data_IF_573647076737
#
_entry.id   IF_573647076737
#
_cell.length_a   1.000
_cell.length_b   1.000
_cell.length_c   1.000
_cell.angle_alpha   90.00
_cell.angle_beta   90.00
_cell.angle_gamma   90.00
#
_symmetry.space_group_name_H-M   'P 1'
#
loop_
_entity.id
_entity.type
_entity.pdbx_description
1 polymer ?
#
# COMPACT_ATOMS: atom_id res chain seq x y z
N UNK A 1 -11.60 -22.59 19.67
CA UNK A 1 -10.60 -20.82 19.91
C UNK A 1 -11.15 -19.52 19.54
N UNK A 2 -12.54 -18.78 19.20
CA UNK A 2 -12.09 -17.76 18.15
C UNK A 2 -11.42 -16.83 18.45
N UNK A 3 -10.68 -16.57 17.26
CA UNK A 3 -8.71 -15.95 17.05
C UNK A 3 -9.57 -14.31 17.91
N UNK A 4 -8.51 -13.44 18.21
CA UNK A 4 -9.12 -12.08 18.03
C UNK A 4 -8.83 -11.37 16.85
N UNK A 5 -9.46 -10.56 16.71
CA UNK A 5 -9.32 -9.46 15.55
C UNK A 5 -7.90 -9.08 15.55
N UNK A 6 -7.04 -8.88 15.02
CA UNK A 6 -6.07 -8.24 14.58
C UNK A 6 -5.64 -6.74 13.81
N UNK A 7 -5.60 -5.66 14.72
CA UNK A 7 -5.45 -4.55 13.96
C UNK A 7 -4.03 -4.33 13.12
N UNK A 8 -3.40 -4.27 11.67
CA UNK A 8 -1.83 -4.21 11.47
C UNK A 8 -2.34 -3.11 10.62
N UNK A 9 -0.45 -2.95 10.17
CA UNK A 9 -0.13 -1.75 8.84
C UNK A 9 -0.37 -2.60 7.59
N UNK A 10 -0.22 -1.93 6.90
CA UNK A 10 -0.28 -2.41 5.27
C UNK A 10 -0.14 -1.10 4.29
N UNK A 11 1.36 -1.82 3.32
CA UNK A 11 1.85 -0.26 2.51
C UNK A 11 1.24 -0.48 1.14
N UNK A 12 0.74 0.41 0.75
CA UNK A 12 0.46 0.86 -1.27
C UNK A 12 0.90 1.77 -1.95
N UNK A 13 1.27 1.76 -2.90
CA UNK A 13 1.69 2.97 -4.01
C UNK A 13 0.50 3.74 -4.28
N UNK A 14 1.11 5.26 -5.15
CA UNK A 14 -0.36 5.75 -5.44
C UNK A 14 -1.00 5.22 -5.90
N UNK A 15 -0.55 4.77 -7.35
CA UNK A 15 -1.70 3.88 -8.08
C UNK A 15 -2.61 2.72 -7.71
N UNK A 16 -2.26 2.53 -6.46
CA UNK A 16 -2.94 0.97 -5.93
C UNK A 16 -3.84 2.11 -4.89
N UNK A 17 -3.49 2.80 -3.89
CA UNK A 17 -4.31 3.66 -3.33
C UNK A 17 -5.24 4.44 -4.06
N UNK A 18 -5.13 4.98 -5.08
CA UNK A 18 -6.49 5.16 -6.23
C UNK A 18 -7.22 4.33 -6.63
N UNK A 19 -6.77 2.67 -7.01
CA UNK A 19 -7.05 1.57 -7.59
C UNK A 19 -8.18 1.57 -5.72
N UNK A 20 -7.63 1.68 -4.41
CA UNK A 20 -8.64 1.50 -3.69
C UNK A 20 -9.82 2.17 -3.30
N UNK A 21 -9.38 3.71 -3.79
CA UNK A 21 -10.65 4.79 -3.48
C UNK A 21 -11.88 4.84 -4.45
N UNK A 22 -11.26 4.07 -5.50
CA UNK A 22 -11.66 3.96 -7.30
C UNK A 22 -12.78 2.56 -6.86
N UNK A 23 -12.71 1.56 -5.49
CA UNK A 23 -13.19 0.84 -5.61
C UNK A 23 -12.76 -0.79 -6.46
N UNK A 24 -11.66 -0.35 -6.84
CA UNK A 24 -11.57 -1.68 -8.17
C UNK A 24 -10.20 -2.40 -7.65
N UNK A 25 -9.68 -2.28 -6.62
CA UNK A 25 -8.45 -3.20 -5.77
C UNK A 25 -9.40 -3.75 -5.10
N UNK A 26 -9.72 -5.40 -4.59
CA UNK A 26 -9.94 -5.68 -3.96
C UNK A 26 -8.77 -6.82 -2.98
N UNK A 27 -8.29 -7.44 -3.54
CA UNK A 27 -7.16 -8.46 -3.77
C UNK A 27 -5.74 -7.80 -3.27
N UNK A 28 -4.80 -8.06 -2.73
CA UNK A 28 -2.99 -7.92 -2.77
C UNK A 28 -2.42 -9.66 -2.47
N UNK A 29 -1.47 -9.42 -3.53
CA UNK A 29 -0.35 -10.43 -3.13
C UNK A 29 0.40 -9.94 -2.49
N UNK A 30 1.30 -10.81 -1.43
CA UNK A 30 2.57 -10.51 -0.55
C UNK A 30 3.47 -11.69 -0.46
N UNK A 31 4.40 -11.56 -1.03
CA UNK A 31 5.38 -12.56 -0.99
C UNK A 31 5.53 -13.58 0.60
N UNK A 32 5.54 -14.97 0.38
CA UNK A 32 5.63 -15.75 1.97
C UNK A 32 7.51 -16.35 1.84
N UNK A 33 7.84 -15.60 3.18
CA UNK A 33 9.28 -16.03 3.58
C UNK A 33 9.64 -17.34 3.71
N UNK A 34 10.86 -17.72 3.18
CA UNK A 34 11.43 -19.67 3.73
C UNK A 34 11.36 -19.27 5.25
N UNK A 35 10.67 -20.36 6.50
CA UNK A 35 10.75 -20.38 7.44
C UNK A 35 12.69 -20.79 8.06
N UNK A 36 12.65 -20.26 8.66
CA UNK A 36 14.15 -20.78 9.05
C UNK A 36 14.48 -22.14 9.27
N UNK A 37 16.06 -21.91 8.98
CA UNK A 37 16.72 -23.14 8.71
C UNK A 37 16.74 -23.79 7.29
N UNK A 38 15.47 -23.21 6.58
CA UNK A 38 15.88 -23.44 4.99
C UNK A 38 17.64 -23.24 4.22
N UNK A 39 17.90 -24.68 3.70
CA UNK A 39 19.39 -24.46 3.04
C UNK A 39 18.92 -24.39 1.56
N UNK A 40 19.84 -24.12 0.80
CA UNK A 40 20.14 -24.56 -0.86
C UNK A 40 19.52 -25.39 -1.03
N UNK A 41 19.71 -27.13 -0.23
CA UNK A 41 19.51 -28.30 -0.31
C UNK A 41 17.83 -28.65 -1.13
N UNK A 42 17.07 -27.65 0.38
CA UNK A 42 15.68 -27.55 0.30
C UNK A 42 15.00 -27.20 -0.73
N UNK A 43 15.48 -26.73 -1.73
CA UNK A 43 14.83 -26.19 -3.33
C UNK A 43 14.99 -27.57 -3.89
N UNK A 44 13.80 -27.81 -4.42
CA UNK A 44 14.05 -28.43 -5.76
C UNK A 44 14.46 -27.66 -6.76
N UNK A 45 15.27 -28.96 -7.70
CA UNK A 45 15.78 -28.58 -9.30
C UNK A 45 14.52 -28.60 -9.90
N UNK A 46 13.96 -27.13 -10.58
CA UNK A 46 12.63 -27.12 -11.30
C UNK A 46 13.47 -27.93 -12.45
N UNK A 47 12.20 -28.21 -13.32
CA UNK A 47 12.84 -28.74 -14.62
C UNK A 47 12.63 -27.58 -15.40
N UNK A 48 13.98 -27.65 -16.61
CA UNK A 48 14.42 -26.57 -17.35
C UNK A 48 13.44 -26.15 -18.39
N UNK A 49 12.81 -24.62 -17.98
CA UNK A 49 12.12 -23.93 -18.77
C UNK A 49 12.79 -23.56 -19.83
N UNK A 50 11.67 -23.97 -21.13
CA UNK A 50 11.77 -23.73 -22.28
C UNK A 50 12.82 -22.83 -22.58
N UNK A 51 12.67 -22.00 -22.22
CA UNK A 51 13.73 -20.18 -22.20
C UNK A 51 15.27 -20.87 -22.37
N UNK A 52 15.28 -21.84 -21.63
CA UNK A 52 17.32 -21.48 -21.40
C UNK A 52 17.89 -21.02 -20.60
N UNK A 53 17.30 -20.51 -19.58
CA UNK A 53 17.64 -19.63 -18.45
C UNK A 53 17.56 -19.63 -17.20
N UNK A 54 18.05 -20.64 -16.56
CA UNK A 54 18.39 -21.12 -15.34
C UNK A 54 17.27 -22.19 -14.51
N UNK A 55 18.34 -23.66 -13.85
CA UNK A 55 17.15 -24.03 -12.67
C UNK A 55 17.01 -22.98 -11.69
N UNK A 56 16.09 -22.53 -11.24
CA UNK A 56 15.30 -21.95 -10.11
C UNK A 56 14.42 -22.71 -9.47
N UNK A 57 15.10 -22.68 -8.22
CA UNK A 57 14.91 -23.69 -6.99
C UNK A 57 13.48 -23.33 -6.49
N UNK A 58 12.59 -24.75 -6.27
CA UNK A 58 11.20 -24.38 -5.96
C UNK A 58 11.22 -24.97 -4.36
N UNK A 59 10.74 -24.16 -3.85
CA UNK A 59 10.36 -24.48 -1.97
C UNK A 59 9.14 -25.23 -2.08
N UNK A 60 9.06 -26.21 -1.24
CA UNK A 60 7.73 -26.53 -0.80
C UNK A 60 7.26 -25.76 -0.08
N UNK A 61 5.48 -26.35 0.03
CA UNK A 61 4.79 -24.97 0.81
C UNK A 61 5.19 -25.23 2.11
N UNK A 62 5.94 -27.15 2.77
CA UNK A 62 5.60 -26.83 3.97
C UNK A 62 7.30 -26.24 5.17
N UNK A 63 7.71 -25.64 4.05
CA UNK A 63 9.10 -24.87 3.93
C UNK A 63 8.73 -22.87 4.17
N UNK A 64 7.37 -22.90 4.09
CA UNK A 64 7.53 -21.36 4.07
C UNK A 64 6.59 -21.08 5.25
N UNK A 65 6.88 -19.89 5.86
CA UNK A 65 6.24 -19.15 6.63
C UNK A 65 4.55 -18.85 6.52
N UNK A 66 3.57 -18.94 7.20
CA UNK A 66 2.21 -18.94 7.91
C UNK A 66 2.00 -17.50 7.25
N UNK A 67 0.59 -16.95 6.69
CA UNK A 67 0.85 -15.66 6.58
C UNK A 67 0.37 -14.79 6.95
N UNK A 68 1.22 -13.84 7.11
CA UNK A 68 0.77 -12.63 7.83
C UNK A 68 -0.20 -12.00 8.65
N UNK A 69 -0.99 -12.47 7.44
CA UNK A 69 -2.65 -11.78 7.76
C UNK A 69 -3.51 -12.61 7.51
N UNK A 70 -4.83 -12.75 8.24
CA UNK A 70 -5.65 -13.94 8.47
C UNK A 70 -7.06 -13.20 7.98
N UNK A 71 -8.25 -14.13 7.51
CA UNK A 71 -9.43 -13.44 7.51
C UNK A 71 -10.09 -13.21 9.07
N UNK A 72 -10.74 -11.64 8.97
CA UNK A 72 -11.13 -11.33 9.96
C UNK A 72 -10.28 -10.29 10.98
N UNK A 73 -8.94 -9.80 9.73
CA UNK A 73 -7.96 -8.80 10.66
C UNK A 73 -8.50 -7.45 9.05
N UNK A 74 -8.07 -6.51 10.77
CA UNK A 74 -8.14 -5.16 9.95
C UNK A 74 -6.92 -4.78 9.85
N UNK A 75 -6.98 -4.24 8.52
CA UNK A 75 -5.11 -3.47 7.73
C UNK A 75 -5.60 -2.14 7.43
N UNK A 76 -4.84 -1.17 8.57
CA UNK A 76 -4.95 0.48 8.62
C UNK A 76 -3.68 0.72 7.24
N UNK A 77 -4.07 1.71 5.95
CA UNK A 77 -3.39 1.56 4.78
C UNK A 77 -2.64 2.64 5.20
N UNK A 78 -0.95 2.74 4.74
CA UNK A 78 -0.26 3.50 4.67
C UNK A 78 -0.10 3.83 3.39
N UNK A 79 0.39 5.56 3.49
CA UNK A 79 0.92 5.66 2.06
C UNK A 79 1.63 7.05 1.99
N UNK A 80 2.21 7.48 0.86
CA UNK A 80 2.90 8.41 1.34
C UNK A 80 2.42 9.71 1.53
N UNK A 81 2.79 10.66 2.80
CA UNK A 81 1.88 11.77 3.10
C UNK A 81 2.70 12.97 3.60
N UNK A 82 2.29 14.43 3.91
CA UNK A 82 3.31 14.88 4.24
C UNK A 82 1.86 16.18 5.68
N UNK A 83 2.44 16.46 5.91
CA UNK A 83 1.68 17.82 6.78
C UNK A 83 1.63 18.57 6.04
N UNK A 84 -0.03 18.82 5.51
CA UNK A 84 -0.42 19.76 4.86
C UNK A 84 -1.02 21.08 5.36
N UNK A 85 -1.55 21.17 6.31
CA UNK A 85 -1.80 22.06 7.20
C UNK A 85 -1.46 22.13 8.67
N UNK A 86 -1.45 23.18 9.41
CA UNK A 86 -1.38 22.96 11.00
C UNK A 86 -3.03 24.12 11.80
N UNK A 87 -3.12 23.87 12.57
CA UNK A 87 -3.40 24.71 13.97
C UNK A 87 -3.11 24.83 14.82
N UNK A 88 -2.50 25.73 15.52
CA UNK A 88 -1.87 25.61 16.51
C UNK A 88 -2.16 26.03 17.81
N UNK A 89 -3.75 26.83 17.75
CA UNK A 89 -4.48 26.89 19.08
C UNK A 89 -5.36 25.65 18.86
N UNK A 90 -5.90 24.46 17.88
CA UNK A 90 -6.44 23.57 18.15
C UNK A 90 -5.63 22.28 18.46
N UNK A 91 -4.71 22.21 17.79
CA UNK A 91 -3.19 21.66 18.06
C UNK A 91 -3.64 19.92 16.69
N UNK A 92 -4.33 20.60 16.03
CA UNK A 92 -4.21 19.88 15.00
C UNK A 92 -4.21 19.95 13.40
N UNK A 93 -3.65 18.88 12.57
CA UNK A 93 -3.61 19.08 11.59
C UNK A 93 -4.39 18.36 10.18
N UNK A 94 -3.99 18.96 8.74
CA UNK A 94 -4.53 18.32 7.73
C UNK A 94 -3.46 18.13 6.83
N UNK A 95 -3.54 17.13 6.48
CA UNK A 95 -2.76 15.64 5.56
C UNK A 95 -2.66 16.10 4.11
N UNK A 96 -1.55 15.88 3.71
CA UNK A 96 -1.51 15.55 1.94
C UNK A 96 -1.72 14.36 2.18
N UNK A 97 -1.78 13.73 0.63
CA UNK A 97 -1.34 12.61 0.50
C UNK A 97 -1.13 12.37 -1.09
N UNK A 98 -0.32 11.59 -1.66
CA UNK A 98 0.17 11.90 -3.32
C UNK A 98 -0.88 11.86 -4.26
N UNK A 99 -2.44 11.50 -3.84
CA UNK A 99 -3.61 11.53 -4.90
C UNK A 99 -4.06 13.02 -4.29
N UNK A 100 -4.20 13.21 -3.99
CA UNK A 100 -5.06 14.82 -3.02
C UNK A 100 -4.77 15.20 -1.59
N UNK A 101 -5.16 16.53 -1.18
CA UNK A 101 -5.04 16.73 -0.31
C UNK A 101 -6.58 15.88 0.73
N UNK A 102 -6.66 15.80 1.99
CA UNK A 102 -7.46 15.42 2.85
C UNK A 102 -7.87 17.10 3.57
N UNK A 103 -9.22 17.43 3.38
CA UNK A 103 -9.52 18.67 3.78
C UNK A 103 -10.29 19.20 5.34
N UNK A 104 -10.00 17.45 6.12
CA UNK A 104 -10.29 17.74 7.55
C UNK A 104 -9.00 17.68 8.10
N UNK A 105 -9.45 18.28 9.27
CA UNK A 105 -8.42 17.96 10.44
C UNK A 105 -8.65 17.17 10.92
N UNK A 106 -7.01 17.11 11.65
CA UNK A 106 -6.72 15.52 12.57
C UNK A 106 -6.35 16.04 13.85
N UNK A 107 -7.05 15.42 14.61
CA UNK A 107 -6.51 15.41 16.13
C UNK A 107 -5.55 14.27 16.50
N UNK A 108 -4.46 14.68 16.78
CA UNK A 108 -3.34 13.53 17.49
C UNK A 108 -4.03 12.55 18.45
N UNK A 109 -3.99 11.66 18.56
CA UNK A 109 -4.65 11.04 19.34
C UNK A 109 -3.78 10.64 20.40
N UNK A 110 -4.21 10.69 21.74
CA UNK A 110 -3.60 10.18 22.94
C UNK A 110 -2.79 11.95 23.09
N UNK A 111 -2.50 12.60 22.62
CA UNK A 111 -1.86 14.13 22.88
C UNK A 111 -2.59 15.23 23.88
N UNK A 112 -2.27 14.55 25.07
CA UNK A 112 -3.21 15.32 25.89
C UNK A 112 -2.59 16.72 26.24
N UNK A 113 -0.82 16.59 26.22
CA UNK A 113 -0.43 17.73 26.70
C UNK A 113 0.16 18.27 25.39
N UNK A 114 -0.31 17.93 24.17
CA UNK A 114 0.51 18.48 22.49
C UNK A 114 1.97 18.33 22.66
N UNK A 115 2.33 17.23 23.24
CA UNK A 115 3.87 17.08 22.80
C UNK A 115 4.04 16.50 21.66
N UNK A 116 3.18 15.56 20.76
CA UNK A 116 3.16 15.30 19.53
C UNK A 116 2.95 15.98 18.46
N UNK A 117 2.13 16.68 19.04
CA UNK A 117 1.67 18.21 18.23
C UNK A 117 2.93 18.81 17.79
N UNK A 118 3.69 19.54 18.95
CA UNK A 118 4.12 20.10 19.04
C UNK A 118 5.93 20.30 18.76
N UNK A 119 5.72 18.47 18.63
CA UNK A 119 6.94 17.89 18.28
C UNK A 119 7.27 18.21 16.62
N UNK A 120 6.23 17.88 16.04
CA UNK A 120 5.97 17.50 14.46
C UNK A 120 5.51 19.01 14.02
N UNK A 121 5.29 19.91 14.22
CA UNK A 121 5.08 21.19 14.24
C UNK A 121 5.82 22.10 14.10
N UNK A 122 7.18 21.98 15.43
CA UNK A 122 8.64 22.65 15.41
C UNK A 122 9.27 22.15 14.58
N UNK A 123 9.52 20.51 14.10
CA UNK A 123 10.12 19.94 13.41
C UNK A 123 9.56 20.22 11.70
N UNK A 124 8.46 20.70 11.73
CA UNK A 124 8.30 21.40 10.45
C UNK A 124 7.86 22.52 9.51
N UNK A 125 8.13 23.39 10.84
CA UNK A 125 8.68 25.06 10.64
C UNK A 125 10.11 25.05 10.66
N UNK A 126 11.20 24.03 11.46
CA UNK A 126 12.56 24.40 11.04
C UNK A 126 12.98 24.05 9.68
N UNK A 127 11.89 23.08 9.07
CA UNK A 127 12.13 22.29 7.74
C UNK A 127 11.64 23.48 6.68
N UNK A 128 11.02 24.57 7.28
CA UNK A 128 10.61 25.40 5.64
C UNK A 128 11.35 26.74 6.24
N UNK A 129 11.74 26.63 6.95
CA UNK A 129 12.76 28.42 7.71
C UNK A 129 14.21 27.54 6.71
N UNK A 130 14.33 26.60 7.01
CA UNK A 130 15.47 26.17 6.58
C UNK A 130 15.61 25.71 4.29
N UNK A 131 14.06 25.75 4.24
CA UNK A 131 14.23 26.13 2.91
C UNK A 131 13.48 27.60 2.14
N UNK A 132 14.06 28.56 3.27
CA UNK A 132 13.55 29.81 3.34
C UNK A 132 12.39 30.20 2.59
N UNK A 133 11.23 29.48 3.17
CA UNK A 133 10.24 30.13 3.17
C UNK A 133 9.82 30.77 4.44
N UNK A 134 9.22 32.22 4.08
CA UNK A 134 8.80 32.70 4.94
C UNK A 134 7.43 33.17 5.52
N UNK A 135 7.07 33.27 6.90
CA UNK A 135 5.92 33.55 7.08
C UNK A 135 5.61 35.17 6.83
N UNK A 136 4.28 34.77 7.29
CA UNK A 136 3.54 36.30 6.91
C UNK A 136 3.58 37.76 8.22
N UNK A 137 3.14 38.33 7.50
CA UNK A 137 2.99 39.18 8.82
C UNK A 137 2.81 39.09 10.54
N UNK A 138 2.04 37.87 10.64
CA UNK A 138 1.24 37.90 11.89
C UNK A 138 2.39 36.31 12.18
N UNK A 139 3.45 35.92 11.14
CA UNK A 139 4.16 34.65 11.94
C UNK A 139 3.35 33.43 11.29
N UNK A 140 2.77 33.49 10.45
CA UNK A 140 1.97 32.32 9.82
C UNK A 140 2.59 32.05 8.87
N UNK A 141 2.64 30.58 8.24
CA UNK A 141 2.72 29.89 7.37
C UNK A 141 1.37 29.45 6.29
N UNK A 142 1.19 30.58 5.16
CA UNK A 142 -0.06 30.17 4.31
C UNK A 142 -0.03 29.63 3.09
N UNK A 143 -0.08 29.11 2.66
CA UNK A 143 -0.38 28.13 1.33
C UNK A 143 -1.84 27.39 0.75
N UNK A 144 -2.21 27.29 -0.21
CA UNK A 144 -3.92 26.80 -0.84
C UNK A 144 -3.51 25.01 -0.27
N UNK A 145 -4.70 24.56 0.15
CA UNK A 145 -4.93 22.95 0.35
C UNK A 145 -4.34 22.39 -0.90
N UNK A 146 -3.24 21.33 -0.75
CA UNK A 146 -2.60 20.61 -1.62
C UNK A 146 -1.38 21.06 -2.13
N UNK A 147 -0.94 22.61 -2.10
CA UNK A 147 -0.25 23.11 -2.02
C UNK A 147 1.03 23.47 -1.35
N UNK A 148 1.15 22.56 -0.33
CA UNK A 148 1.78 22.61 1.47
C UNK A 148 3.45 22.61 0.24
N UNK A 149 4.49 23.32 1.14
CA UNK A 149 5.44 22.93 0.43
C UNK A 149 6.67 22.09 1.53
N UNK A 150 5.82 21.10 2.25
CA UNK A 150 6.43 20.82 3.12
C UNK A 150 7.00 19.39 2.48
N UNK A 151 7.90 18.50 2.70
CA UNK A 151 8.65 17.39 2.27
C UNK A 151 7.63 16.06 2.22
N UNK A 152 7.82 15.46 1.37
CA UNK A 152 7.07 14.02 0.98
C UNK A 152 7.78 13.33 2.31
N UNK A 153 6.44 12.88 3.01
CA UNK A 153 6.96 11.69 4.30
C UNK A 153 6.65 10.30 3.74
N UNK A 154 8.03 9.22 3.26
CA UNK A 154 7.82 7.57 3.34
C UNK A 154 6.28 7.02 3.64
N UNK A 155 5.66 6.49 3.24
CA UNK A 155 4.15 5.46 3.84
C UNK A 155 4.87 4.41 4.99
N UNK A 156 6.65 4.29 5.00
CA UNK A 156 6.48 3.40 6.34
C UNK A 156 7.08 4.28 7.55
N UNK A 157 6.98 5.74 7.33
CA UNK A 157 6.78 6.26 8.52
C UNK A 157 4.87 6.83 8.82
N UNK A 158 4.45 6.75 8.15
CA UNK A 158 2.84 7.54 8.64
C UNK A 158 2.40 6.67 9.93
N UNK A 159 1.96 7.66 10.18
CA UNK A 159 1.00 7.41 11.52
C UNK A 159 -0.33 6.37 11.51
N UNK A 160 -0.98 6.00 12.47
CA UNK A 160 -1.83 4.63 12.40
C UNK A 160 -3.08 6.15 12.58
N UNK A 161 -3.11 7.35 12.81
CA UNK A 161 -4.18 7.82 13.26
C UNK A 161 -4.29 9.01 11.80
N UNK A 162 -3.23 9.05 10.92
CA UNK A 162 -3.22 9.70 9.67
C UNK A 162 -3.46 8.92 8.79
N UNK A 163 -4.21 7.47 8.95
CA UNK A 163 -4.84 6.63 7.38
C UNK A 163 -5.95 7.22 7.31
N UNK A 164 -6.43 6.26 6.13
CA UNK A 164 -8.18 7.64 5.89
C UNK A 164 -8.31 6.11 4.87
N UNK A 165 -7.95 5.19 5.09
CA UNK A 165 -8.18 4.01 4.43
C UNK A 165 -8.05 2.79 5.79
N UNK A 166 -9.36 1.70 5.63
CA UNK A 166 -9.14 0.62 6.00
C UNK A 166 -9.01 -0.72 5.56
N UNK A 167 -8.92 -1.86 5.60
CA UNK A 167 -9.43 -3.09 4.87
C UNK A 167 -9.20 -4.16 5.59
N UNK A 168 -10.76 -5.13 5.27
CA UNK A 168 -11.06 -5.68 6.21
C UNK A 168 -10.88 -6.93 5.75
N UNK A 169 -9.90 -7.82 5.78
CA UNK A 169 -9.52 -9.12 5.31
C UNK A 169 -10.66 -10.09 5.42
N UNK A 170 -10.93 -10.44 4.18
CA UNK A 170 -12.45 -11.50 4.10
C UNK A 170 -11.52 -12.87 3.78
N UNK A 171 -10.39 -13.35 3.29
CA UNK A 171 -9.79 -14.01 3.02
C UNK A 171 -7.96 -14.19 2.86
N UNK A 172 -7.69 -15.23 2.70
CA UNK A 172 -6.21 -15.47 2.62
C UNK A 172 -5.95 -17.13 1.65
N UNK A 173 -5.55 -16.82 0.73
CA UNK A 173 -5.06 -17.91 0.09
C UNK A 173 -3.55 -18.25 -0.29
N UNK A 174 -2.84 -19.36 -0.34
CA UNK A 174 -1.73 -19.62 -0.41
C UNK A 174 -1.50 -20.40 -1.62
N UNK A 175 -1.09 -19.48 -2.73
CA UNK A 175 -0.79 -19.94 -3.99
C UNK A 175 0.69 -19.82 -4.94
N UNK A 176 1.11 -20.28 -5.88
CA UNK A 176 1.91 -19.80 -6.58
C UNK A 176 1.70 -17.91 -7.58
N UNK A 177 2.65 -17.35 -7.62
CA UNK A 177 2.77 -15.89 -8.35
C UNK A 177 1.91 -16.12 -9.78
N UNK A 178 2.36 -17.11 -10.24
CA UNK A 178 2.30 -17.30 -11.99
C UNK A 178 0.62 -18.30 -11.75
N UNK A 179 0.09 -18.63 -10.80
CA UNK A 179 -1.04 -18.96 -10.72
C UNK A 179 -2.41 -18.16 -10.68
N UNK A 180 -2.05 -16.85 -10.82
CA UNK A 180 -3.13 -15.90 -10.76
C UNK A 180 -3.84 -15.67 -12.04
N UNK A 181 -5.35 -15.53 -11.83
CA UNK A 181 -5.97 -15.16 -13.11
C UNK A 181 -6.27 -14.03 -13.41
N UNK A 182 -6.82 -13.64 -14.44
CA UNK A 182 -7.33 -12.52 -14.80
C UNK A 182 -8.06 -11.62 -13.81
N UNK A 183 -9.56 -12.50 -13.48
CA UNK A 183 -10.31 -11.59 -12.71
C UNK A 183 -9.23 -11.27 -11.02
N UNK A 184 -8.02 -12.06 -10.65
CA UNK A 184 -7.49 -11.95 -9.71
C UNK A 184 -6.67 -10.50 -9.62
N UNK A 185 -5.97 -10.74 -11.30
CA UNK A 185 -5.26 -9.37 -11.63
C UNK A 185 -6.09 -8.17 -11.50
N UNK A 186 -7.48 -8.51 -12.18
CA UNK A 186 -8.20 -7.02 -12.29
C UNK A 186 -8.82 -6.76 -10.15
N UNK A 187 -8.44 -7.87 -9.60
CA UNK A 187 -8.84 -7.23 -8.04
C UNK A 187 -7.31 -6.84 -7.76
N UNK A 188 -6.64 -6.74 -8.12
CA UNK A 188 -5.26 -6.51 -7.83
C UNK A 188 -5.50 -5.06 -8.10
N UNK A 189 -6.45 -4.36 -8.75
CA UNK A 189 -6.43 -3.20 -9.12
C UNK A 189 -6.07 -2.90 -10.58
N UNK A 190 -5.50 -3.62 -11.37
CA UNK A 190 -5.69 -3.40 -12.88
C UNK A 190 -6.71 -3.46 -13.57
N UNK A 191 -6.79 -2.52 -14.56
CA UNK A 191 -8.04 -2.12 -15.30
C UNK A 191 -7.53 -1.90 -16.65
N UNK A 192 -9.13 -1.93 -17.66
CA UNK A 192 -8.69 -1.79 -18.48
C UNK A 192 -8.23 -0.13 -18.92
N UNK A 193 -7.34 0.05 -19.74
CA UNK A 193 -6.88 1.10 -20.11
C UNK A 193 -7.93 2.31 -21.43
N UNK A 194 -8.64 3.08 -20.58
CA UNK A 194 -9.57 4.33 -21.51
C UNK A 194 -8.85 4.66 -23.21
N UNK A 195 -7.68 4.41 -23.01
CA UNK A 195 -7.12 5.09 -24.40
C UNK A 195 -6.88 4.02 -25.23
N UNK A 196 -8.15 4.60 -26.50
CA UNK A 196 -7.80 3.45 -27.69
C UNK A 196 -6.14 3.14 -28.27
N UNK A 197 -5.78 2.48 -27.94
CA UNK A 197 -4.50 1.70 -28.27
C UNK A 197 -4.73 1.78 -29.82
N UNK A 198 -3.78 2.38 -30.82
CA UNK A 198 -3.31 2.89 -31.66
C UNK A 198 -3.73 1.15 -33.12
N UNK A 199 -3.51 0.50 -31.61
CA UNK A 199 -3.62 -0.41 -32.84
C UNK A 199 -5.52 -1.40 -33.00
N UNK A 200 -6.55 -0.63 -32.19
CA UNK A 200 -7.56 -1.41 -31.68
C UNK A 200 -7.64 -2.57 -31.11
N UNK A 201 -6.46 -2.71 -30.28
CA UNK A 201 -6.65 -3.72 -29.23
C UNK A 201 -6.76 -2.84 -27.61
N UNK A 202 -7.24 -3.85 -26.38
CA UNK A 202 -7.57 -3.84 -25.43
C UNK A 202 -6.41 -3.83 -24.99
N UNK A 203 -6.26 -2.56 -23.58
CA UNK A 203 -4.59 -2.55 -23.07
C UNK A 203 -5.13 -2.59 -21.63
N UNK A 204 -4.11 -3.57 -20.58
CA UNK A 204 -4.32 -3.26 -19.16
C UNK A 204 -3.53 -2.73 -18.16
N UNK A 205 -3.56 -1.82 -17.73
CA UNK A 205 -2.64 -1.14 -16.72
C UNK A 205 -3.28 -1.14 -15.30
N UNK A 206 -2.36 -0.60 -14.90
CA UNK A 206 -2.38 0.45 -12.93
C UNK A 206 -3.49 1.62 -13.18
N UNK A 207 -2.60 2.56 -13.78
CA UNK A 207 -2.68 3.98 -14.12
C UNK A 207 -1.88 4.56 -15.34
N UNK A 208 -2.49 5.09 -16.59
CA UNK A 208 -1.43 5.84 -17.35
C UNK A 208 -1.77 5.53 -19.07
N UNK A 209 -1.15 5.90 -20.03
CA UNK A 209 -1.99 5.12 -21.08
C UNK A 209 -0.58 4.51 -21.57
N UNK A 210 -1.01 2.93 -20.92
CA UNK A 210 0.02 1.91 -21.67
C UNK A 210 -0.14 0.53 -20.69
N UNK A 211 -0.50 -0.12 -21.41
CA UNK A 211 -1.19 -1.88 -21.08
C UNK A 211 -0.90 -2.73 -22.07
N UNK A 212 -0.59 -3.66 -21.43
CA UNK A 212 -0.51 -5.31 -21.93
C UNK A 212 -1.83 -5.42 -22.33
N UNK A 213 -1.51 -6.83 -23.47
CA UNK A 213 -2.58 -7.32 -23.57
C UNK A 213 -3.70 -8.00 -23.07
N UNK A 214 -3.77 -8.75 -21.47
CA UNK A 214 -4.49 -8.90 -20.69
C UNK A 214 -4.15 -8.78 -19.16
N UNK A 215 -4.80 -8.45 -18.29
CA UNK A 215 -4.66 -8.30 -17.07
C UNK A 215 -3.33 -8.90 -16.59
N UNK A 216 -3.20 -9.85 -16.15
CA UNK A 216 -2.32 -10.53 -16.05
C UNK A 216 -1.20 -10.66 -16.18
N UNK A 217 -0.94 -10.05 -17.51
CA UNK A 217 0.19 -9.80 -17.99
C UNK A 217 0.99 -8.11 -17.09
N UNK A 218 -0.21 -7.11 -17.67
CA UNK A 218 -0.23 -5.85 -16.76
C UNK A 218 -0.29 -6.42 -15.54
N UNK A 219 -0.32 -7.02 -14.28
CA UNK A 219 0.11 -7.35 -13.27
C UNK A 219 1.27 -7.53 -13.01
N UNK A 220 2.08 -8.74 -13.96
CA UNK A 220 3.30 -8.71 -14.45
C UNK A 220 4.38 -8.20 -14.29
N UNK A 221 4.41 -7.33 -15.35
CA UNK A 221 4.66 -5.82 -15.20
C UNK A 221 4.73 -5.47 -14.44
N UNK A 222 3.64 -5.19 -13.33
CA UNK A 222 4.14 -4.48 -11.90
C UNK A 222 4.70 -4.73 -10.78
N UNK A 223 4.47 -6.25 -10.97
CA UNK A 223 5.05 -7.44 -10.11
C UNK A 223 6.66 -7.18 -10.01
N UNK A 224 6.94 -7.08 -11.50
CA UNK A 224 8.39 -6.83 -11.63
C UNK A 224 9.13 -5.56 -11.44
N UNK A 225 8.10 -4.64 -11.53
CA UNK A 225 8.66 -2.95 -10.91
C UNK A 225 9.02 -2.59 -9.56
N UNK A 226 8.28 -3.94 -8.56
CA UNK A 226 8.51 -3.46 -7.53
C UNK A 226 9.40 -4.41 -6.85
N UNK A 227 9.18 -6.08 -7.28
CA UNK A 227 9.92 -7.04 -6.62
C UNK A 227 11.17 -7.26 -7.42
N UNK A 228 11.37 -6.80 -8.78
CA UNK A 228 12.33 -7.32 -9.65
C UNK A 228 12.16 -8.40 -11.10
N UNK A 229 12.68 -8.63 -11.80
CA UNK A 229 12.01 -9.89 -12.51
C UNK A 229 12.76 -10.80 -12.24
N UNK A 230 13.91 -11.22 -11.55
CA UNK A 230 14.06 -12.43 -11.13
C UNK A 230 12.72 -13.13 -9.98
N UNK A 231 12.47 -12.03 -9.10
CA UNK A 231 11.39 -12.45 -8.60
C UNK A 231 9.86 -12.80 -9.03
N UNK A 232 9.51 -12.31 -10.26
CA UNK A 232 8.53 -13.53 -11.17
C UNK A 232 8.81 -14.32 -12.09
N UNK A 233 10.32 -14.60 -12.46
CA UNK A 233 10.90 -15.69 -12.85
C UNK A 233 10.70 -16.80 -11.93
N UNK A 234 11.01 -16.88 -10.53
CA UNK A 234 11.18 -17.62 -9.90
C UNK A 234 9.57 -18.13 -8.77
N UNK A 235 8.89 -17.79 -9.23
CA UNK A 235 7.13 -17.88 -9.25
C UNK A 235 7.20 -18.33 -7.79
N UNK A 236 7.36 -17.32 -6.74
CA UNK A 236 7.61 -17.75 -5.34
C UNK A 236 5.80 -18.25 -4.77
N UNK A 237 5.99 -18.67 -3.60
CA UNK A 237 4.72 -18.85 -3.06
C UNK A 237 4.48 -17.08 -2.56
N UNK A 238 3.00 -16.82 -2.54
CA UNK A 238 2.32 -15.51 -2.96
C UNK A 238 1.25 -15.99 -1.31
N UNK A 239 0.65 -15.10 -0.70
CA UNK A 239 -0.25 -14.79 0.28
C UNK A 239 -1.31 -13.94 -0.80
N UNK A 240 -2.40 -14.63 -1.15
CA UNK A 240 -3.30 -13.66 -2.21
C UNK A 240 -4.66 -13.10 -1.18
N UNK A 241 -4.87 -12.06 -0.72
CA UNK A 241 -5.27 -11.62 0.32
C UNK A 241 -6.70 -10.82 0.29
N UNK A 242 -7.69 -11.33 0.02
CA UNK A 242 -9.00 -10.86 -0.18
C UNK A 242 -9.30 -9.71 0.81
N UNK A 243 -9.68 -8.33 0.53
CA UNK A 243 -10.43 -7.38 1.06
C UNK A 243 -11.43 -6.46 1.00
N UNK A 244 -12.61 -5.96 1.34
CA UNK A 244 -13.44 -5.23 1.67
C UNK A 244 -12.55 -3.63 1.96
N UNK A 245 -12.93 -2.57 1.43
CA UNK A 245 -12.30 -1.20 1.39
C UNK A 245 -13.02 -0.34 2.35
N UNK A 246 -13.10 0.04 3.21
CA UNK A 246 -12.98 1.12 4.26
C UNK A 246 -12.87 2.18 4.16
N UNK A 247 -13.65 3.35 4.08
CA UNK A 247 -12.69 4.76 3.34
C UNK A 247 -13.06 5.99 4.96
N UNK A 248 -12.28 5.15 6.05
CA UNK A 248 -12.44 5.40 6.90
C UNK A 248 -11.19 5.00 8.03
N UNK A 249 -10.35 5.40 8.78
CA UNK A 249 -9.37 5.52 9.96
C UNK A 249 -9.98 4.18 10.35
N UNK A 250 -9.17 3.12 10.49
CA UNK A 250 -9.23 2.04 11.43
C UNK A 250 -9.79 2.06 12.90
N UNK A 251 -9.41 3.78 13.93
CA UNK A 251 -9.91 3.89 15.19
C UNK A 251 -11.18 4.28 15.27
N UNK A 252 -12.25 4.36 14.12
CA UNK A 252 -13.11 5.07 14.13
C UNK A 252 -14.34 3.79 13.70
N UNK A 253 -13.76 2.64 13.46
CA UNK A 253 -14.50 1.50 13.40
C UNK A 253 -14.82 0.78 14.67
N UNK A 254 -16.14 0.52 15.15
CA UNK A 254 -16.59 -0.03 16.13
C UNK A 254 -15.54 -1.66 15.61
N UNK A 255 -14.74 -2.05 17.05
CA UNK A 255 -14.52 -3.45 16.80
C UNK A 255 -15.75 -4.57 16.57
N UNK A 256 -16.31 -4.97 15.76
CA UNK A 256 -17.10 -6.26 15.78
C UNK A 256 -17.13 -7.23 16.84
N UNK A 257 -17.73 -7.32 17.98
CA UNK A 257 -17.46 -8.25 19.24
C UNK A 257 -17.73 -9.68 18.33
N UNK A 258 -16.84 -10.93 18.98
CA UNK A 258 -17.49 -12.28 18.10
C UNK A 258 -19.10 -12.56 18.62
#
# INVERSE_FOLDING_TARGET
MSRDVTDRPIIFSAPMIRALLEGRKTQTRRMLKCRKGVTLADFEQGEPHASGIGNWMRLDREKIQEPRFKAGDRLWVRENWRVGAWDEDDGCIAVDYCDGPRREWLEIPDDYDGEKFNRLWISTCDELSAKGIDTDKDGKYHWKPGASPCRWRPSIHMPRWASRLTLIVEGVKIERLQEISEADAVAEGIRETEAPAKDGMRHFGIDGPGGLPTARLAFFELWTAINGAESYRANPWVAAISFRVVKANIDVMKKEVP
#
